data_IF_045028620770
#
_entry.id   IF_045028620770
#
_cell.length_a   1.000
_cell.length_b   1.000
_cell.length_c   1.000
_cell.angle_alpha   90.00
_cell.angle_beta   90.00
_cell.angle_gamma   90.00
#
_symmetry.space_group_name_H-M   'P 1'
#
loop_
_entity.id
_entity.type
_entity.pdbx_description
1 polymer ?
#
# COMPACT_ATOMS: atom_id res chain seq x y z
N UNK A 1 -44.44 -40.85 49.13
CA UNK A 1 -44.11 -39.16 49.14
C UNK A 1 -43.25 -39.04 48.57
N UNK A 2 -43.34 -38.77 47.26
CA UNK A 2 -43.16 -38.65 46.03
C UNK A 2 -43.15 -37.02 45.90
N UNK A 3 -42.11 -36.17 45.81
CA UNK A 3 -41.98 -34.96 45.00
C UNK A 3 -40.83 -34.72 44.65
N UNK A 4 -41.37 -34.12 43.00
CA UNK A 4 -40.24 -33.70 42.25
C UNK A 4 -40.74 -32.56 41.74
N UNK A 5 -40.16 -31.85 41.52
CA UNK A 5 -40.35 -30.07 40.84
C UNK A 5 -40.36 -30.48 39.23
N UNK A 6 -40.01 -28.94 38.73
CA UNK A 6 -40.72 -28.02 38.28
C UNK A 6 -40.73 -28.09 36.49
N UNK A 7 -42.04 -26.92 35.97
CA UNK A 7 -41.73 -26.98 34.34
C UNK A 7 -41.94 -25.75 34.12
N UNK A 8 -41.03 -24.73 33.84
CA UNK A 8 -41.23 -23.76 33.00
C UNK A 8 -42.33 -23.21 31.80
N UNK A 9 -42.78 -22.17 32.27
CA UNK A 9 -42.48 -20.62 30.91
C UNK A 9 -43.78 -20.78 29.56
N UNK A 10 -44.66 -19.51 30.38
CA UNK A 10 -45.84 -19.22 29.11
C UNK A 10 -45.83 -19.24 28.08
N UNK A 11 -46.84 -19.61 27.33
CA UNK A 11 -46.43 -19.00 25.86
C UNK A 11 -47.85 -18.10 25.47
N UNK A 12 -47.78 -17.50 25.66
CA UNK A 12 -49.29 -16.58 24.78
C UNK A 12 -48.59 -15.16 23.63
N UNK A 13 -48.97 -15.01 22.44
CA UNK A 13 -49.24 -14.04 21.63
C UNK A 13 -50.23 -13.98 20.59
N UNK A 14 -50.88 -14.18 20.99
CA UNK A 14 -52.25 -14.02 19.81
C UNK A 14 -52.28 -13.27 18.49
N UNK A 15 -51.91 -14.28 17.30
CA UNK A 15 -51.74 -13.42 16.11
C UNK A 15 -53.36 -13.29 15.45
N UNK A 16 -53.57 -11.91 15.11
CA UNK A 16 -55.31 -11.41 14.44
C UNK A 16 -54.56 -11.73 12.77
N UNK A 17 -55.51 -12.69 11.97
CA UNK A 17 -55.01 -12.32 10.44
C UNK A 17 -56.36 -11.66 10.31
N UNK A 18 -55.65 -10.62 9.43
CA UNK A 18 -57.09 -9.75 8.43
C UNK A 18 -56.58 -10.04 7.02
N UNK A 19 -57.42 -10.44 6.32
CA UNK A 19 -57.65 -10.64 5.22
C UNK A 19 -57.44 -9.82 4.09
N UNK A 20 -56.46 -10.13 2.90
CA UNK A 20 -56.61 -9.48 1.66
C UNK A 20 -56.34 -8.38 1.32
N UNK A 21 -55.29 -7.58 0.39
CA UNK A 21 -55.11 -6.45 -0.66
C UNK A 21 -53.40 -7.18 -1.39
N UNK A 22 -53.76 -7.34 -2.90
CA UNK A 22 -53.20 -8.03 -3.65
C UNK A 22 -51.94 -6.41 -4.08
N UNK A 23 -51.05 -7.12 -4.16
CA UNK A 23 -49.46 -6.22 -4.68
C UNK A 23 -48.99 -7.00 -5.56
N UNK A 24 -48.32 -6.65 -6.54
CA UNK A 24 -47.96 -7.32 -7.43
C UNK A 24 -46.17 -7.78 -7.62
N UNK A 25 -46.02 -8.91 -7.73
CA UNK A 25 -44.79 -9.10 -7.89
C UNK A 25 -43.81 -8.84 -9.07
N UNK A 26 -43.12 -7.41 -8.35
CA UNK A 26 -42.43 -6.64 -9.04
C UNK A 26 -40.94 -7.97 -8.36
N UNK A 27 -40.66 -9.04 -9.53
CA UNK A 27 -39.25 -9.23 -9.67
C UNK A 27 -38.27 -8.18 -10.15
N UNK A 28 -37.52 -8.00 -9.14
CA UNK A 28 -36.82 -6.56 -9.49
C UNK A 28 -35.09 -7.60 -9.19
N UNK A 29 -34.40 -8.04 -10.61
CA UNK A 29 -33.70 -8.79 -10.74
C UNK A 29 -32.52 -7.84 -10.30
N UNK A 30 -32.11 -7.81 -9.10
CA UNK A 30 -30.86 -7.15 -8.57
C UNK A 30 -29.98 -7.48 -9.31
N UNK A 31 -29.57 -6.95 -10.55
CA UNK A 31 -27.57 -7.15 -11.05
C UNK A 31 -27.13 -6.35 -10.31
N UNK A 32 -26.68 -6.91 -9.26
CA UNK A 32 -25.27 -6.48 -8.58
C UNK A 32 -24.40 -6.36 -9.92
N UNK A 33 -23.84 -4.51 -9.83
CA UNK A 33 -22.95 -4.14 -10.29
C UNK A 33 -21.42 -5.26 -10.79
N UNK A 34 -20.98 -5.96 -11.23
CA UNK A 34 -20.04 -6.56 -11.14
C UNK A 34 -18.62 -5.25 -10.94
N UNK A 35 -18.47 -4.91 -9.89
CA UNK A 35 -17.48 -3.80 -9.57
C UNK A 35 -15.73 -4.84 -10.23
N UNK A 36 -15.67 -3.96 -11.45
CA UNK A 36 -14.65 -4.97 -12.17
C UNK A 36 -13.35 -4.49 -10.72
N UNK A 37 -12.56 -5.17 -10.44
CA UNK A 37 -11.28 -5.39 -9.64
C UNK A 37 -10.58 -4.79 -10.61
N UNK A 38 -10.09 -3.90 -10.30
CA UNK A 38 -9.15 -3.40 -11.24
C UNK A 38 -7.53 -4.01 -10.42
N UNK A 39 -7.35 -4.96 -11.18
CA UNK A 39 -6.40 -5.83 -10.98
C UNK A 39 -4.83 -4.59 -10.78
N UNK A 40 -4.67 -3.98 -9.59
CA UNK A 40 -3.08 -3.01 -9.41
C UNK A 40 -2.05 -3.72 -9.63
N UNK A 41 -1.71 -3.14 -11.11
CA UNK A 41 -0.27 -3.63 -11.52
C UNK A 41 0.75 -3.61 -11.03
N UNK A 42 1.74 -4.38 -10.74
CA UNK A 42 2.75 -4.35 -9.59
C UNK A 42 4.13 -4.83 -10.20
N UNK A 43 5.05 -4.35 -9.91
CA UNK A 43 6.38 -5.53 -10.62
C UNK A 43 6.83 -4.49 -11.95
N UNK A 44 7.29 -5.39 -12.85
CA UNK A 44 7.58 -4.50 -14.06
C UNK A 44 6.30 -4.30 -15.14
N UNK A 45 5.17 -5.12 -14.95
CA UNK A 45 4.44 -4.58 -15.54
C UNK A 45 3.82 -2.89 -15.05
N UNK A 46 3.76 -2.73 -13.75
CA UNK A 46 3.78 -1.15 -13.19
C UNK A 46 4.86 -0.43 -13.70
N UNK A 47 5.87 -0.69 -13.93
CA UNK A 47 7.18 0.25 -14.37
C UNK A 47 7.07 0.76 -15.95
N UNK A 48 6.41 -0.69 -16.42
CA UNK A 48 5.92 -0.18 -18.38
C UNK A 48 4.74 0.82 -18.19
N UNK A 49 4.19 0.76 -17.20
CA UNK A 49 2.73 1.46 -17.16
C UNK A 49 2.66 3.03 -16.96
N UNK A 50 3.64 3.00 -15.83
CA UNK A 50 4.29 4.26 -15.51
C UNK A 50 5.14 5.28 -16.51
N UNK A 51 5.75 4.48 -17.30
CA UNK A 51 6.92 5.19 -18.36
C UNK A 51 5.99 5.49 -19.50
N UNK A 52 4.82 4.24 -19.81
CA UNK A 52 4.00 4.83 -20.60
C UNK A 52 3.27 6.35 -20.38
N UNK A 53 2.20 5.97 -19.30
CA UNK A 53 2.02 7.19 -18.43
C UNK A 53 2.60 8.53 -18.94
N UNK A 54 4.22 8.37 -18.49
CA UNK A 54 5.06 9.72 -18.67
C UNK A 54 5.00 9.77 -20.23
N UNK A 55 5.05 9.04 -20.92
CA UNK A 55 5.35 9.12 -22.32
C UNK A 55 4.10 10.26 -22.76
N UNK A 56 2.83 9.89 -22.08
CA UNK A 56 1.64 10.44 -23.10
C UNK A 56 1.35 11.86 -22.48
N UNK A 57 2.13 12.38 -21.20
CA UNK A 57 2.31 14.10 -21.07
C UNK A 57 2.59 14.48 -22.04
N UNK A 58 1.41 15.76 -21.94
CA UNK A 58 1.45 16.59 -23.59
C UNK A 58 2.29 17.92 -23.37
N UNK A 59 3.27 17.72 -22.72
CA UNK A 59 4.12 18.93 -22.09
C UNK A 59 5.57 18.27 -22.30
N UNK A 60 5.67 17.08 -22.41
CA UNK A 60 7.05 17.00 -22.65
C UNK A 60 7.96 17.58 -23.89
N UNK A 61 8.91 17.71 -23.91
CA UNK A 61 9.93 18.09 -24.84
C UNK A 61 10.19 16.69 -25.81
N UNK A 62 10.81 16.95 -27.17
CA UNK A 62 11.28 15.46 -27.74
C UNK A 62 12.32 15.20 -27.29
N UNK A 63 12.89 15.74 -26.59
CA UNK A 63 14.30 14.78 -25.75
C UNK A 63 13.87 14.22 -24.52
N UNK A 64 13.15 14.79 -24.12
CA UNK A 64 11.99 13.76 -22.83
C UNK A 64 11.76 12.42 -22.96
N UNK A 65 10.54 12.83 -24.33
CA UNK A 65 10.24 11.77 -25.22
C UNK A 65 11.68 10.91 -25.45
N UNK A 66 11.71 10.71 -26.48
CA UNK A 66 12.72 10.16 -26.51
C UNK A 66 13.47 9.45 -25.50
N UNK A 67 14.20 9.86 -24.71
CA UNK A 67 14.47 9.04 -23.44
C UNK A 67 13.74 8.57 -22.35
N UNK A 68 12.45 8.66 -22.69
CA UNK A 68 11.51 7.86 -21.58
C UNK A 68 11.12 6.42 -22.98
N UNK A 69 10.82 6.73 -24.52
CA UNK A 69 10.96 5.70 -25.11
C UNK A 69 12.12 4.47 -24.75
N UNK A 70 13.00 5.26 -24.69
CA UNK A 70 14.94 4.35 -24.53
C UNK A 70 14.36 3.42 -22.90
N UNK A 71 14.06 4.78 -22.31
CA UNK A 71 13.63 3.61 -21.34
C UNK A 71 12.70 2.27 -21.14
N UNK A 72 11.43 2.94 -21.87
CA UNK A 72 10.66 1.51 -21.81
C UNK A 72 11.26 0.33 -22.66
N UNK A 73 11.96 0.71 -23.90
CA UNK A 73 12.46 -0.46 -24.34
C UNK A 73 13.55 -1.04 -23.34
N UNK A 74 14.25 -0.54 -22.37
CA UNK A 74 15.32 -1.24 -21.78
C UNK A 74 14.47 -1.81 -20.60
N UNK A 75 12.92 -1.59 -20.73
CA UNK A 75 12.46 -2.30 -19.18
C UNK A 75 11.68 -3.38 -19.97
N UNK A 76 11.06 -3.28 -21.44
CA UNK A 76 10.60 -4.43 -22.66
C UNK A 76 11.85 -5.15 -22.33
N UNK A 77 12.53 -5.34 -22.96
CA UNK A 77 14.00 -6.31 -22.83
C UNK A 77 14.41 -6.70 -21.61
N UNK A 78 14.42 -6.08 -20.85
CA UNK A 78 15.35 -6.72 -19.43
C UNK A 78 14.56 -6.44 -18.18
N UNK A 79 13.36 -6.20 -18.00
CA UNK A 79 12.74 -6.07 -17.05
C UNK A 79 12.50 -7.18 -16.17
N UNK A 80 13.14 -7.97 -15.77
CA UNK A 80 12.18 -9.57 -14.82
C UNK A 80 12.34 -8.94 -12.97
N UNK A 81 11.04 -9.33 -12.64
CA UNK A 81 10.78 -8.59 -11.21
C UNK A 81 11.13 -9.40 -10.42
N UNK A 82 11.91 -10.60 -10.21
CA UNK A 82 13.01 -10.69 -9.92
C UNK A 82 14.57 -9.90 -9.95
N UNK A 83 14.63 -9.23 -10.52
CA UNK A 83 15.71 -8.14 -10.47
C UNK A 83 15.29 -6.88 -9.96
N UNK A 84 14.27 -6.65 -10.28
CA UNK A 84 13.24 -5.77 -9.53
C UNK A 84 13.11 -5.52 -8.49
N UNK A 85 13.34 -6.52 -7.53
CA UNK A 85 13.25 -7.30 -6.29
C UNK A 85 14.52 -7.18 -5.87
N UNK A 86 15.46 -7.80 -6.15
CA UNK A 86 16.25 -7.67 -5.78
C UNK A 86 17.23 -5.85 -5.58
N UNK A 87 17.05 -5.64 -7.13
CA UNK A 87 17.50 -3.88 -6.73
C UNK A 87 16.85 -2.77 -5.59
N UNK A 88 15.73 -3.76 -5.40
CA UNK A 88 14.79 -2.96 -3.94
C UNK A 88 15.31 -2.81 -2.71
N UNK A 89 15.61 -4.68 -2.52
CA UNK A 89 16.40 -5.16 -1.45
C UNK A 89 17.78 -4.37 -1.32
N UNK A 90 18.52 -4.42 -2.01
CA UNK A 90 19.81 -3.65 -2.02
C UNK A 90 19.30 -1.99 -1.49
N UNK A 91 18.44 -1.71 -2.46
CA UNK A 91 18.03 0.22 -1.70
C UNK A 91 17.56 0.13 -0.05
N UNK A 92 17.06 -0.92 0.52
CA UNK A 92 16.55 -1.36 1.89
C UNK A 92 17.90 -1.51 2.37
N UNK A 93 18.95 -2.46 2.30
CA UNK A 93 19.86 -2.35 2.84
C UNK A 93 20.71 -1.92 2.93
N UNK A 94 21.22 -0.59 1.84
CA UNK A 94 21.63 0.23 1.82
C UNK A 94 20.98 1.67 2.60
N UNK A 95 20.14 1.66 2.61
CA UNK A 95 19.36 2.69 3.68
C UNK A 95 19.48 2.34 5.26
N UNK A 96 19.35 1.05 5.41
CA UNK A 96 19.78 0.71 6.87
C UNK A 96 20.81 0.96 7.51
N UNK A 97 22.41 0.88 6.02
CA UNK A 97 23.56 1.14 6.75
C UNK A 97 23.73 2.37 6.94
N UNK A 98 22.62 3.33 6.28
CA UNK A 98 23.06 4.72 6.33
C UNK A 98 22.13 5.16 7.38
N UNK A 99 21.18 4.49 8.19
CA UNK A 99 20.39 4.75 9.57
C UNK A 99 21.50 4.83 10.57
N UNK A 100 22.16 3.37 10.36
CA UNK A 100 23.51 2.97 11.50
C UNK A 100 24.72 3.85 11.76
N UNK A 101 24.95 4.36 10.28
CA UNK A 101 26.14 4.79 10.35
C UNK A 101 25.90 6.81 10.70
N UNK A 102 24.69 6.42 10.75
CA UNK A 102 24.44 8.49 11.82
C UNK A 102 23.59 8.34 12.76
N UNK A 103 23.21 7.46 12.89
CA UNK A 103 23.26 7.23 14.36
C UNK A 103 23.95 7.17 14.90
N UNK A 104 25.66 5.95 14.99
CA UNK A 104 26.82 6.04 15.27
C UNK A 104 27.54 7.56 15.42
N UNK A 105 27.38 8.12 14.43
CA UNK A 105 27.68 9.60 14.21
C UNK A 105 27.44 10.40 15.24
N UNK A 106 25.93 10.76 15.44
CA UNK A 106 25.02 11.29 16.24
C UNK A 106 25.88 11.34 17.63
N UNK A 107 25.69 9.70 18.31
CA UNK A 107 26.39 8.93 19.38
C UNK A 107 27.48 9.96 19.76
N UNK A 108 28.47 9.41 18.48
CA UNK A 108 29.70 9.93 18.83
C UNK A 108 30.12 11.13 18.96
N UNK A 109 28.99 12.27 18.22
CA UNK A 109 28.81 13.94 18.38
C UNK A 109 28.76 14.36 19.82
N UNK A 110 27.20 13.25 20.38
CA UNK A 110 26.95 13.56 21.62
C UNK A 110 28.08 13.48 22.62
N UNK A 111 28.60 12.02 22.95
CA UNK A 111 29.59 12.04 23.76
C UNK A 111 31.06 12.67 23.76
N UNK A 112 31.19 13.50 22.43
CA UNK A 112 32.31 13.99 22.15
C UNK A 112 31.68 15.90 22.45
N UNK A 113 30.75 16.10 23.16
CA UNK A 113 30.57 17.44 23.27
C UNK A 113 30.47 18.25 21.99
N UNK A 114 30.26 18.01 21.24
CA UNK A 114 30.06 18.55 19.71
C UNK A 114 29.43 19.85 20.05
N UNK A 115 29.34 20.81 19.37
CA UNK A 115 28.44 21.79 19.25
C UNK A 115 26.92 21.72 18.65
N UNK A 116 25.60 22.53 19.33
CA UNK A 116 24.65 21.87 19.22
C UNK A 116 24.45 22.14 17.21
N UNK A 117 24.69 22.82 16.56
CA UNK A 117 24.58 22.70 15.22
C UNK A 117 24.92 21.61 14.46
N UNK A 118 26.34 20.82 15.11
CA UNK A 118 26.54 20.27 14.37
C UNK A 118 25.99 18.55 15.47
N UNK A 119 25.28 18.62 16.49
CA UNK A 119 24.28 17.49 16.55
C UNK A 119 23.13 17.93 16.05
N UNK A 120 22.32 19.35 15.93
CA UNK A 120 21.39 19.66 15.14
C UNK A 120 21.46 18.61 13.42
N UNK A 121 22.45 19.07 12.90
CA UNK A 121 22.48 18.86 11.53
C UNK A 121 23.08 17.11 11.43
N UNK A 122 23.15 16.78 12.26
CA UNK A 122 23.09 15.03 12.53
C UNK A 122 21.50 14.36 12.50
N UNK A 123 20.93 14.79 13.09
CA UNK A 123 19.75 14.87 13.95
C UNK A 123 18.95 14.65 12.58
N UNK A 124 18.98 15.60 11.86
CA UNK A 124 18.41 16.16 10.55
C UNK A 124 18.63 14.80 9.61
N UNK A 125 19.92 14.96 9.19
CA UNK A 125 20.36 13.74 8.67
C UNK A 125 20.04 12.17 9.11
N UNK A 126 19.81 12.02 10.27
CA UNK A 126 19.64 10.98 11.00
C UNK A 126 18.05 10.60 10.66
N UNK A 127 16.77 11.64 10.31
CA UNK A 127 15.26 11.28 10.59
C UNK A 127 15.00 11.25 8.67
N UNK A 128 16.24 11.71 7.98
CA UNK A 128 16.09 12.13 6.44
C UNK A 128 16.48 10.23 6.25
N UNK A 129 17.54 9.53 6.83
CA UNK A 129 17.93 8.82 6.67
C UNK A 129 16.67 7.62 6.83
N UNK A 130 15.97 7.80 7.73
CA UNK A 130 14.85 6.79 8.47
C UNK A 130 13.75 6.91 7.54
N UNK A 131 13.31 7.89 6.95
CA UNK A 131 12.15 8.46 6.21
C UNK A 131 12.96 7.61 4.63
N UNK A 132 14.07 7.89 4.33
CA UNK A 132 14.48 6.77 3.02
C UNK A 132 14.35 5.42 3.27
N UNK A 133 15.13 5.39 4.67
CA UNK A 133 14.74 3.37 4.86
C UNK A 133 12.95 3.03 4.67
N UNK A 134 12.34 4.16 5.19
CA UNK A 134 10.64 3.92 5.66
C UNK A 134 10.42 3.85 3.84
N UNK A 135 10.56 4.73 2.85
CA UNK A 135 10.61 4.73 1.37
C UNK A 135 10.85 3.67 0.38
N UNK A 136 12.11 2.81 1.18
CA UNK A 136 12.82 1.98 0.31
C UNK A 136 12.17 0.75 0.71
N UNK A 137 11.61 0.43 2.14
CA UNK A 137 10.67 -0.93 2.45
C UNK A 137 9.22 -0.18 2.27
N UNK A 138 8.86 -0.06 1.71
CA UNK A 138 7.29 0.70 1.19
C UNK A 138 7.68 -0.01 -0.32
N UNK A 139 8.88 0.61 -0.90
CA UNK A 139 8.80 0.15 -2.76
C UNK A 139 9.37 -1.24 -2.54
N UNK A 140 9.72 -2.01 -1.85
CA UNK A 140 9.91 -3.12 -1.91
C UNK A 140 8.55 -3.90 -2.01
N UNK A 141 7.60 -3.61 -1.40
CA UNK A 141 6.16 -3.89 -1.23
C UNK A 141 5.21 -3.97 -2.47
N UNK A 142 6.33 -3.29 -3.41
CA UNK A 142 5.21 -2.51 -4.63
C UNK A 142 5.16 -3.53 -6.04
#
# INVERSE_FOLDING_TARGET
MSGNAPSAIGTIMKISVKLLSIAAILAAGAQAPAALAETKLTGCAAKRDSITRQLQQPDNSPQRKLSLEKALDEVNAHCTDSALTRKRNEKVINAQVKVNETERALHKAETAHKSEDKLQKLRDKYEAAKKKLADAEAELKR
#
